data_IF_776002573572
#
_entry.id   IF_776002573572
#
_cell.length_a   1.000
_cell.length_b   1.000
_cell.length_c   1.000
_cell.angle_alpha   90.00
_cell.angle_beta   90.00
_cell.angle_gamma   90.00
#
_symmetry.space_group_name_H-M   'P 1'
#
loop_
_entity.id
_entity.type
_entity.pdbx_description
1 polymer ?
#
# COMPACT_ATOMS: atom_id res chain seq x y z
N UNK A 1 14.09 -53.17 -31.14
CA UNK A 1 14.82 -51.94 -31.11
C UNK A 1 13.94 -50.87 -30.25
N UNK A 2 14.37 -50.74 -28.88
CA UNK A 2 13.32 -49.97 -27.94
C UNK A 2 14.69 -48.93 -27.51
N UNK A 3 14.84 -47.79 -28.19
CA UNK A 3 15.78 -46.76 -27.38
C UNK A 3 15.53 -46.39 -26.08
N UNK A 4 15.56 -46.63 -24.79
CA UNK A 4 15.26 -46.02 -24.19
C UNK A 4 15.83 -44.35 -23.75
N UNK A 5 15.31 -43.40 -23.86
CA UNK A 5 15.93 -41.88 -23.60
C UNK A 5 15.98 -42.03 -22.48
N UNK A 6 17.13 -42.06 -21.52
CA UNK A 6 17.21 -41.20 -19.95
C UNK A 6 17.83 -39.92 -20.53
N UNK A 7 16.96 -39.08 -19.83
CA UNK A 7 16.85 -37.64 -19.77
C UNK A 7 17.80 -37.10 -18.30
N UNK A 8 19.02 -36.76 -18.29
CA UNK A 8 19.62 -36.55 -17.40
C UNK A 8 19.24 -35.21 -17.18
N UNK A 9 18.80 -35.11 -15.81
CA UNK A 9 18.24 -33.82 -15.30
C UNK A 9 20.01 -33.34 -14.69
N UNK A 10 20.69 -32.74 -15.27
CA UNK A 10 21.89 -31.42 -14.48
C UNK A 10 21.57 -30.76 -13.62
N UNK A 11 21.23 -31.24 -12.46
CA UNK A 11 21.10 -30.06 -11.47
C UNK A 11 22.27 -29.42 -11.74
N UNK A 12 22.25 -28.33 -11.79
CA UNK A 12 22.72 -27.21 -11.66
C UNK A 12 23.15 -26.36 -10.33
N UNK A 13 23.97 -26.69 -9.29
CA UNK A 13 24.19 -25.94 -8.06
C UNK A 13 23.83 -24.97 -8.02
N UNK A 14 22.31 -24.52 -7.50
CA UNK A 14 22.51 -23.07 -6.85
C UNK A 14 23.39 -21.92 -6.43
N UNK A 15 22.84 -21.40 -7.64
CA UNK A 15 23.62 -20.38 -6.60
C UNK A 15 23.25 -19.60 -5.72
N UNK A 16 23.26 -20.04 -4.24
CA UNK A 16 22.56 -20.07 -3.21
C UNK A 16 24.00 -18.76 -2.41
N UNK A 17 23.02 -17.44 -2.67
CA UNK A 17 23.13 -16.44 -2.24
C UNK A 17 23.18 -16.24 -0.83
N UNK A 18 24.61 -16.75 -0.30
CA UNK A 18 25.05 -16.16 1.37
C UNK A 18 24.43 -15.04 1.53
N UNK A 19 23.37 -14.82 2.29
CA UNK A 19 23.04 -13.65 2.92
C UNK A 19 23.45 -13.61 4.65
N UNK A 20 24.90 -12.81 4.71
CA UNK A 20 25.29 -12.61 5.79
C UNK A 20 24.64 -12.17 6.76
N UNK A 21 23.81 -12.74 7.72
CA UNK A 21 23.08 -12.15 8.54
C UNK A 21 23.40 -10.43 9.20
N UNK A 22 22.89 -9.75 9.12
CA UNK A 22 23.41 -7.92 9.25
C UNK A 22 23.28 -8.47 10.94
N UNK A 23 24.39 -7.68 11.23
CA UNK A 23 24.17 -7.03 12.71
C UNK A 23 23.14 -6.30 13.19
N UNK A 24 21.95 -6.26 13.96
CA UNK A 24 21.18 -5.43 14.09
C UNK A 24 21.53 -4.08 14.54
N UNK A 25 21.05 -3.22 13.31
CA UNK A 25 21.43 -1.94 12.82
C UNK A 25 20.28 -1.33 14.28
N UNK A 26 20.98 -0.59 15.09
CA UNK A 26 20.46 0.36 15.81
C UNK A 26 19.18 1.02 14.83
N UNK A 27 18.67 1.29 14.89
CA UNK A 27 16.92 1.51 13.94
C UNK A 27 16.67 3.40 14.30
N UNK A 28 18.10 3.97 13.53
CA UNK A 28 17.53 5.85 14.11
C UNK A 28 16.33 6.04 12.96
N UNK A 29 15.75 6.81 13.86
CA UNK A 29 14.11 7.21 12.79
C UNK A 29 14.16 7.98 11.72
N UNK A 30 15.34 8.53 11.76
CA UNK A 30 15.78 8.98 10.02
C UNK A 30 17.01 8.77 9.66
N UNK A 31 17.40 7.87 8.68
CA UNK A 31 18.79 7.37 8.07
C UNK A 31 18.77 8.51 7.59
N UNK A 32 19.72 9.45 7.28
CA UNK A 32 20.23 10.24 6.57
C UNK A 32 20.04 10.48 5.01
N UNK A 33 20.26 9.07 4.82
CA UNK A 33 20.35 8.73 3.63
C UNK A 33 19.06 8.05 3.12
N UNK A 34 17.80 7.94 3.83
CA UNK A 34 16.16 7.61 2.83
C UNK A 34 15.94 8.70 2.22
N UNK A 35 16.04 8.28 0.68
CA UNK A 35 15.28 9.09 -0.05
C UNK A 35 13.63 8.60 0.08
N UNK A 36 13.29 9.78 0.60
CA UNK A 36 11.43 9.87 0.71
C UNK A 36 10.93 10.76 -0.09
N UNK A 37 10.03 10.14 -0.53
CA UNK A 37 8.77 11.02 -1.47
C UNK A 37 7.96 11.63 -0.59
N UNK A 38 7.17 12.42 -0.74
CA UNK A 38 5.93 13.01 -0.24
C UNK A 38 4.27 11.91 -0.28
N UNK A 39 4.71 11.43 -1.57
CA UNK A 39 3.76 10.83 -1.60
C UNK A 39 4.29 9.20 -0.86
N UNK A 40 5.56 8.89 -0.76
CA UNK A 40 5.81 7.74 0.31
C UNK A 40 5.36 7.79 1.77
N UNK A 41 5.02 9.43 1.87
CA UNK A 41 4.52 9.50 3.51
C UNK A 41 2.90 9.36 3.58
N UNK A 42 2.68 9.95 2.61
CA UNK A 42 1.04 10.21 2.43
C UNK A 42 0.07 8.49 2.06
N UNK A 43 1.18 7.78 1.67
CA UNK A 43 1.09 6.26 1.35
C UNK A 43 0.77 5.48 2.68
N UNK A 44 1.90 5.97 3.61
CA UNK A 44 2.16 5.24 4.50
C UNK A 44 1.09 5.58 6.05
N UNK A 45 0.81 7.03 5.69
CA UNK A 45 -0.27 7.46 6.65
C UNK A 45 -1.83 6.88 6.06
N UNK A 46 -2.25 7.01 4.79
CA UNK A 46 -3.49 6.32 4.40
C UNK A 46 -3.74 4.89 4.03
N UNK A 47 -2.70 4.00 3.71
CA UNK A 47 -2.87 2.84 2.91
C UNK A 47 -3.66 1.89 4.31
N UNK A 48 -3.42 2.07 5.52
CA UNK A 48 -3.33 1.29 6.50
C UNK A 48 -5.40 1.03 6.85
N UNK A 49 -5.90 2.10 6.71
CA UNK A 49 -7.01 2.51 6.69
C UNK A 49 -8.13 2.34 4.59
N UNK A 50 -7.08 2.49 4.36
CA UNK A 50 -7.74 2.43 2.87
C UNK A 50 -7.77 0.57 3.03
N UNK A 51 -6.70 -0.49 3.26
CA UNK A 51 -7.22 -1.58 3.23
C UNK A 51 -7.67 -2.56 3.75
N UNK A 52 -8.33 -1.81 5.38
CA UNK A 52 -9.50 -2.34 6.13
C UNK A 52 -10.77 -2.13 5.48
N UNK A 53 -10.45 -1.38 4.36
CA UNK A 53 -12.27 -0.44 3.77
C UNK A 53 -12.41 -1.40 2.69
N UNK A 54 -11.38 -2.05 1.79
CA UNK A 54 -11.19 -2.60 1.08
C UNK A 54 -11.73 -4.06 1.08
N UNK A 55 -10.89 -4.67 2.49
CA UNK A 55 -11.24 -5.40 2.48
C UNK A 55 -12.82 -5.86 3.19
N UNK A 56 -13.29 -4.76 3.92
CA UNK A 56 -14.79 -4.79 4.19
C UNK A 56 -15.52 -5.09 3.42
N UNK A 57 -15.08 -4.31 2.36
CA UNK A 57 -16.24 -4.18 0.78
C UNK A 57 -15.91 -5.09 -0.04
N UNK A 58 -15.22 -5.79 0.10
CA UNK A 58 -14.87 -7.16 -0.91
C UNK A 58 -15.02 -8.85 -0.54
N UNK A 59 -15.27 -8.61 0.83
CA UNK A 59 -15.98 -9.68 1.56
C UNK A 59 -14.97 -10.41 2.44
N UNK A 60 -14.46 -9.43 3.28
CA UNK A 60 -13.93 -9.63 4.88
C UNK A 60 -12.76 -10.68 4.67
N UNK A 61 -12.26 -11.35 3.31
CA UNK A 61 -11.09 -12.46 3.91
C UNK A 61 -9.68 -11.34 3.68
N UNK A 62 -8.94 -11.85 4.69
CA UNK A 62 -7.91 -10.57 4.64
C UNK A 62 -7.04 -10.80 3.24
N UNK A 63 -6.99 -12.23 2.68
CA UNK A 63 -6.34 -12.25 1.40
C UNK A 63 -7.10 -11.32 0.18
N UNK A 64 -8.40 -10.67 0.56
CA UNK A 64 -9.35 -10.13 -0.63
C UNK A 64 -8.79 -8.71 -0.37
N UNK A 65 -7.99 -7.99 0.36
CA UNK A 65 -7.44 -6.78 0.59
C UNK A 65 -5.88 -7.09 -0.31
N UNK A 66 -5.31 -8.59 -0.69
CA UNK A 66 -4.62 -8.62 -1.52
C UNK A 66 -4.65 -8.40 -2.84
N UNK A 67 -3.79 -7.10 -3.39
CA UNK A 67 -4.07 -6.78 -4.59
C UNK A 67 -4.08 -5.44 -5.39
N UNK A 68 -5.29 -5.09 -4.60
CA UNK A 68 -5.41 -3.50 -4.64
C UNK A 68 -4.61 -3.01 -4.57
N UNK A 69 -4.40 -1.76 -5.73
CA UNK A 69 -2.87 -0.93 -5.96
C UNK A 69 -3.97 0.40 -6.20
N UNK A 70 -2.69 1.56 -5.77
CA UNK A 70 -3.13 2.67 -6.13
C UNK A 70 -2.63 2.65 -7.40
N UNK A 71 -3.42 3.90 -8.39
CA UNK A 71 -3.27 4.29 -9.39
C UNK A 71 -2.79 5.70 -9.49
N UNK A 72 -3.21 6.26 -8.88
CA UNK A 72 -3.34 8.22 -8.43
C UNK A 72 -3.91 9.07 -7.79
N UNK A 73 -3.54 9.68 -6.81
CA UNK A 73 -3.88 10.89 -6.22
C UNK A 73 -5.06 12.04 -6.83
N UNK A 74 -6.12 12.45 -6.70
CA UNK A 74 -6.83 12.82 -8.11
C UNK A 74 -7.27 14.13 -7.07
N UNK A 75 -7.10 13.96 -6.09
CA UNK A 75 -7.18 15.34 -5.51
C UNK A 75 -6.74 15.49 -3.59
N UNK A 76 -6.14 16.91 -3.22
CA UNK A 76 -5.77 17.23 -2.00
C UNK A 76 -6.60 18.38 -1.72
N UNK A 77 -7.32 18.58 -0.64
CA UNK A 77 -7.97 19.55 -0.41
C UNK A 77 -7.67 20.17 1.18
N UNK A 78 -7.31 21.26 1.54
CA UNK A 78 -6.63 21.36 3.19
C UNK A 78 -8.18 22.24 3.22
N UNK A 79 -8.26 21.93 4.68
CA UNK A 79 -9.69 22.31 4.97
C UNK A 79 -9.73 23.30 6.39
N UNK A 80 -10.96 24.28 6.44
CA UNK A 80 -10.84 24.97 7.50
C UNK A 80 -10.16 24.64 9.02
N UNK A 81 -10.94 23.64 9.26
CA UNK A 81 -10.60 22.29 10.45
C UNK A 81 -9.10 21.88 10.43
N UNK A 82 -8.62 22.19 9.81
CA UNK A 82 -6.84 21.80 9.73
C UNK A 82 -7.01 20.53 9.42
N UNK A 83 -7.58 19.82 8.13
CA UNK A 83 -7.68 18.43 8.08
C UNK A 83 -7.13 18.74 6.80
N UNK A 84 -6.31 17.27 6.04
CA UNK A 84 -6.78 16.99 4.29
C UNK A 84 -7.69 15.71 3.79
N UNK A 85 -8.29 16.73 3.25
CA UNK A 85 -9.17 15.75 2.07
C UNK A 85 -8.41 15.10 1.45
N UNK A 86 -8.02 13.90 0.98
CA UNK A 86 -7.39 12.95 -0.35
C UNK A 86 -8.03 12.27 -0.94
N UNK A 87 -8.28 12.35 -1.98
CA UNK A 87 -8.82 11.55 -3.50
C UNK A 87 -8.26 10.51 -3.48
N UNK A 88 -8.34 9.56 -3.82
CA UNK A 88 -7.55 7.82 -4.66
C UNK A 88 -8.24 7.74 -5.20
N UNK A 89 -7.66 7.40 -6.58
CA UNK A 89 -8.26 6.12 -7.91
C UNK A 89 -7.72 4.53 -7.27
N UNK A 90 -8.08 3.88 -6.79
CA UNK A 90 -7.42 2.39 -6.78
C UNK A 90 -7.79 1.39 -7.66
N UNK A 91 -7.29 0.20 -7.83
CA UNK A 91 -7.34 -0.83 -8.26
C UNK A 91 -7.99 -1.98 -7.69
N UNK A 92 -8.50 -2.47 -7.51
CA UNK A 92 -9.33 -3.27 -6.91
C UNK A 92 -9.68 -4.66 -7.69
N UNK A 93 -9.34 -5.90 -7.70
CA UNK A 93 -9.21 -7.11 -8.07
C UNK A 93 -10.95 -7.43 -8.80
N UNK A 94 -11.41 -7.76 -9.71
CA UNK A 94 -12.90 -8.09 -10.35
C UNK A 94 -13.08 -9.38 -9.54
N UNK A 95 -13.86 -9.36 -8.70
CA UNK A 95 -14.61 -10.96 -8.21
C UNK A 95 -15.61 -11.27 -8.76
N UNK A 96 -16.23 -10.72 -9.60
CA UNK A 96 -17.08 -11.03 -10.60
C UNK A 96 -17.20 -11.73 -11.83
N UNK A 97 -15.85 -11.28 -12.65
CA UNK A 97 -15.88 -12.03 -14.18
C UNK A 97 -14.50 -12.58 -14.02
N UNK A 98 -13.34 -11.99 -13.65
CA UNK A 98 -11.97 -12.56 -13.86
C UNK A 98 -10.77 -11.87 -12.49
N UNK A 99 -9.70 -13.38 -12.58
CA UNK A 99 -8.88 -13.04 -11.26
C UNK A 99 -7.92 -11.62 -12.13
N UNK A 100 -7.98 -11.53 -13.34
CA UNK A 100 -6.80 -10.98 -13.61
C UNK A 100 -7.35 -9.26 -14.24
N UNK A 101 -8.58 -9.47 -13.80
CA UNK A 101 -9.00 -7.88 -14.36
C UNK A 101 -9.22 -7.10 -13.04
N UNK A 102 -8.91 -5.93 -13.48
CA UNK A 102 -9.03 -4.93 -12.37
C UNK A 102 -9.80 -3.89 -12.37
N UNK A 103 -10.69 -3.81 -11.57
CA UNK A 103 -11.93 -2.53 -11.53
C UNK A 103 -11.10 -1.40 -10.75
N UNK A 104 -11.69 -0.23 -11.22
CA UNK A 104 -11.59 1.38 -10.29
C UNK A 104 -12.29 1.84 -9.48
N UNK A 105 -12.01 1.83 -8.28
CA UNK A 105 -12.69 2.70 -7.06
C UNK A 105 -12.40 4.30 -6.83
N UNK A 106 -12.99 4.84 -6.61
CA UNK A 106 -12.23 5.76 -6.01
C UNK A 106 -13.05 5.95 -4.40
N UNK A 107 -11.95 6.00 -3.66
CA UNK A 107 -11.81 6.15 -2.43
C UNK A 107 -11.32 7.94 -1.45
N UNK A 108 -11.68 8.08 -0.87
CA UNK A 108 -11.82 9.42 -0.19
C UNK A 108 -11.54 9.38 1.25
N UNK A 109 -10.20 9.94 1.83
CA UNK A 109 -9.91 9.87 2.98
C UNK A 109 -9.60 11.17 3.72
N UNK A 110 -10.12 11.38 4.84
CA UNK A 110 -9.36 12.48 5.67
C UNK A 110 -8.24 12.15 7.01
N UNK A 111 -7.48 12.96 6.64
CA UNK A 111 -6.71 13.16 7.46
C UNK A 111 -6.36 14.43 8.39
N UNK A 112 -6.35 13.73 10.10
CA UNK A 112 -6.58 15.03 10.97
C UNK A 112 -5.51 14.72 12.60
N UNK A 113 -5.00 15.95 12.88
CA UNK A 113 -5.24 17.08 12.32
C UNK A 113 -3.83 17.38 11.69
N UNK A 114 -4.08 18.37 10.47
CA UNK A 114 -2.79 18.98 9.65
C UNK A 114 -1.69 19.55 10.81
N UNK A 115 -0.65 19.14 10.44
CA UNK A 115 0.74 19.69 11.15
C UNK A 115 1.54 20.32 10.59
N UNK A 116 0.94 21.24 9.27
CA UNK A 116 1.44 22.56 8.74
C UNK A 116 1.00 23.91 9.79
N UNK A 117 0.26 23.71 10.32
CA UNK A 117 -0.06 24.75 11.20
C UNK A 117 0.33 26.03 12.49
N UNK A 118 1.18 26.49 12.04
CA UNK A 118 1.97 27.42 13.46
C UNK A 118 1.35 27.60 14.24
N UNK A 119 -0.29 27.47 14.75
CA UNK A 119 -1.13 27.16 16.01
C UNK A 119 -1.00 25.94 16.62
N UNK A 120 -0.96 24.78 15.89
CA UNK A 120 -1.22 23.46 16.34
C UNK A 120 0.11 22.75 16.22
N UNK A 121 0.72 22.32 17.47
CA UNK A 121 1.89 22.17 17.98
C UNK A 121 1.66 20.47 17.71
N UNK A 122 2.05 19.51 16.99
CA UNK A 122 2.13 18.07 16.37
C UNK A 122 2.59 17.25 17.74
N UNK A 123 2.39 16.91 18.52
CA UNK A 123 2.57 15.91 20.10
C UNK A 123 1.83 14.58 19.46
N UNK A 124 0.56 14.54 18.80
CA UNK A 124 -0.07 13.39 18.43
C UNK A 124 -0.45 13.18 17.45
N UNK A 125 -0.84 11.64 17.51
CA UNK A 125 -1.23 10.51 16.41
C UNK A 125 -2.58 11.03 15.40
N UNK A 126 -1.91 11.07 14.42
CA UNK A 126 -2.74 11.52 12.82
C UNK A 126 -4.20 10.63 13.16
N UNK A 127 -5.01 11.11 13.09
CA UNK A 127 -6.37 10.09 12.51
C UNK A 127 -6.74 10.18 11.24
N UNK A 128 -7.26 8.97 10.84
CA UNK A 128 -7.29 8.85 9.64
C UNK A 128 -8.56 8.03 9.36
N UNK A 129 -9.67 8.78 8.19
CA UNK A 129 -10.73 8.49 8.39
C UNK A 129 -11.17 8.01 6.76
N UNK A 130 -12.15 6.89 6.23
CA UNK A 130 -13.01 6.73 5.12
C UNK A 130 -14.28 7.91 4.83
N UNK A 131 -13.77 8.82 4.34
CA UNK A 131 -15.46 10.25 4.03
C UNK A 131 -16.03 9.21 2.99
N UNK A 132 -15.60 8.68 1.82
CA UNK A 132 -16.50 7.86 0.79
C UNK A 132 -15.49 7.14 0.28
N UNK A 133 -16.37 6.44 -0.19
CA UNK A 133 -16.04 5.18 -0.97
C UNK A 133 -16.88 4.86 -2.36
N UNK A 134 -16.35 4.93 -3.70
CA UNK A 134 -17.18 4.92 -4.75
C UNK A 134 -16.86 3.66 -5.92
N UNK A 135 -17.57 2.79 -6.13
CA UNK A 135 -16.99 1.97 -7.40
C UNK A 135 -17.44 2.67 -8.66
N UNK A 136 -16.41 2.38 -9.22
CA UNK A 136 -16.81 2.72 -11.06
C UNK A 136 -16.53 1.56 -11.78
#
# INVERSE_FOLDING_TARGET
MIILFTSLLIFSPDNLVNAKSTEPKEIKPYAEDWYVTPEDIIRDIIFPVIDKRVIKEYGGKEASGFGWQQQRIVNIVYNNNHSYDISLRIQVPDSKNNPFEYTEDLVKVRVSPSCDSPKIGCSHGYKVEVLDYQHQ
#
